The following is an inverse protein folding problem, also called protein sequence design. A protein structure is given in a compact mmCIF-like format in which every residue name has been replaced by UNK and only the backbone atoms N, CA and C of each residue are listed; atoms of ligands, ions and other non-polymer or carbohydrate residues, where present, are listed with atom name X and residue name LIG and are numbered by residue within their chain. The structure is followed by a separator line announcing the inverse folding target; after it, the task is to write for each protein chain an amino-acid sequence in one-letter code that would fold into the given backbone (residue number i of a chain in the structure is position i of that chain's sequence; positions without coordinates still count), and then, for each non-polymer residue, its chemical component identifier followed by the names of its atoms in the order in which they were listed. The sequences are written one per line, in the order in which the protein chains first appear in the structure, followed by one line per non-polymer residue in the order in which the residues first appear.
data_IF_174990263156
#
_entry.id   IF_174990263156
#
_cell.length_a   1.000
_cell.length_b   1.000
_cell.length_c   1.000
_cell.angle_alpha   90.00
_cell.angle_beta   90.00
_cell.angle_gamma   90.00
#
_symmetry.space_group_name_H-M   'P 1'
#
loop_
_entity.id
_entity.type
_entity.pdbx_description
1 polymer ?
#
# COMPACT_ATOMS: atom_id res chain seq x y z
N UNK A 1 22.52 -55.09 -17.22
CA UNK A 1 21.41 -54.30 -16.91
C UNK A 1 21.86 -52.95 -16.12
N UNK A 2 22.41 -51.59 -16.61
CA UNK A 2 23.23 -50.71 -16.03
C UNK A 2 22.15 -49.27 -15.99
N UNK A 3 22.72 -49.42 -14.20
CA UNK A 3 21.81 -48.05 -13.68
C UNK A 3 22.34 -46.48 -13.75
N UNK A 4 21.70 -45.50 -14.51
CA UNK A 4 22.63 -43.91 -14.09
C UNK A 4 22.13 -43.41 -13.02
N UNK A 5 23.04 -43.05 -12.18
CA UNK A 5 22.67 -42.21 -10.91
C UNK A 5 22.73 -41.15 -11.32
N UNK A 6 21.64 -40.43 -11.50
CA UNK A 6 21.89 -38.81 -11.51
C UNK A 6 22.37 -38.09 -10.38
N UNK A 7 23.71 -36.96 -10.37
CA UNK A 7 23.82 -36.27 -9.72
C UNK A 7 23.24 -35.05 -9.79
N UNK A 8 22.21 -34.64 -9.11
CA UNK A 8 21.37 -33.17 -9.10
C UNK A 8 22.25 -32.51 -7.97
N UNK A 9 22.85 -31.13 -8.59
CA UNK A 9 23.77 -30.67 -8.60
C UNK A 9 22.46 -29.48 -7.14
N UNK A 10 23.45 -29.41 -5.94
CA UNK A 10 22.37 -28.60 -4.85
C UNK A 10 22.17 -27.31 -5.17
N UNK A 11 22.58 -26.39 -6.43
CA UNK A 11 22.32 -25.72 -7.07
C UNK A 11 20.43 -25.57 -7.72
N UNK A 12 20.20 -27.13 -7.79
CA UNK A 12 19.02 -27.07 -7.87
C UNK A 12 17.91 -27.65 -7.00
N UNK A 13 18.11 -26.95 -5.95
CA UNK A 13 16.92 -26.41 -4.59
C UNK A 13 16.43 -25.38 -4.58
N UNK A 14 15.07 -25.73 -4.89
CA UNK A 14 14.00 -24.88 -5.41
C UNK A 14 14.39 -23.79 -4.18
N UNK A 15 14.47 -22.14 -4.59
CA UNK A 15 14.55 -20.88 -3.71
C UNK A 15 13.28 -20.42 -3.00
N UNK A 16 13.10 -21.67 -1.58
CA UNK A 16 11.99 -21.35 -1.24
C UNK A 16 12.23 -19.51 -0.71
N UNK A 17 11.28 -18.56 -1.33
CA UNK A 17 11.03 -17.44 -0.64
C UNK A 17 10.82 -17.32 0.88
N UNK A 18 11.84 -16.74 1.30
CA UNK A 18 11.65 -16.77 2.69
C UNK A 18 10.78 -15.75 2.61
N UNK A 19 9.72 -16.20 3.84
CA UNK A 19 8.23 -15.35 4.26
C UNK A 19 9.43 -13.89 5.20
N UNK A 20 9.49 -12.94 4.84
CA UNK A 20 10.11 -11.77 5.86
C UNK A 20 9.31 -11.98 6.83
N UNK A 21 10.04 -11.76 7.89
CA UNK A 21 9.15 -11.60 9.38
C UNK A 21 9.11 -10.40 8.99
N UNK A 22 7.47 -9.98 9.62
CA UNK A 22 6.91 -8.57 9.61
C UNK A 22 7.21 -8.33 10.64
N UNK A 23 8.93 -6.78 10.46
CA UNK A 23 9.77 -6.28 11.45
C UNK A 23 8.20 -5.63 12.61
N UNK A 24 7.89 -5.85 13.32
CA UNK A 24 7.28 -5.18 14.20
C UNK A 24 7.34 -3.81 14.17
N UNK A 25 6.29 -3.26 13.47
CA UNK A 25 6.59 -1.38 13.11
C UNK A 25 6.43 -1.02 14.55
N UNK A 26 7.43 -0.01 14.56
CA UNK A 26 7.39 0.73 16.04
C UNK A 26 5.98 1.65 16.07
N UNK A 27 5.66 1.07 17.40
CA UNK A 27 4.00 1.26 17.73
C UNK A 27 3.24 2.19 16.92
N UNK A 28 4.36 3.27 17.43
CA UNK A 28 3.91 4.83 16.54
C UNK A 28 3.44 4.61 14.98
N UNK A 29 4.33 4.17 14.38
CA UNK A 29 4.25 3.96 12.59
C UNK A 29 2.53 2.91 12.47
N UNK A 30 2.99 2.14 13.61
CA UNK A 30 1.21 1.60 13.41
C UNK A 30 0.09 1.85 14.06
N UNK A 31 0.49 2.74 14.96
CA UNK A 31 -1.19 3.79 15.34
C UNK A 31 -1.40 4.90 14.31
N UNK A 32 -0.12 5.60 13.79
CA UNK A 32 -0.18 6.60 12.40
C UNK A 32 -1.19 6.02 11.37
N UNK A 33 -0.56 4.65 10.62
CA UNK A 33 -1.18 4.09 9.56
C UNK A 33 -2.52 3.60 9.91
N UNK A 34 -3.14 3.09 11.04
CA UNK A 34 -4.58 2.95 11.42
C UNK A 34 -5.48 4.71 11.15
N UNK A 35 -4.92 5.66 12.11
CA UNK A 35 -5.13 6.84 11.85
C UNK A 35 -5.47 7.60 10.51
N UNK A 36 -4.47 7.02 9.67
CA UNK A 36 -4.42 7.46 8.20
C UNK A 36 -5.29 6.64 7.36
N UNK A 37 -5.71 5.58 7.68
CA UNK A 37 -6.90 4.66 7.21
C UNK A 37 -8.47 5.06 7.10
N UNK A 38 -8.50 5.89 8.17
CA UNK A 38 -9.66 6.63 8.74
C UNK A 38 -9.65 7.93 7.76
N UNK A 39 -8.75 8.25 7.13
CA UNK A 39 -9.35 9.51 6.54
C UNK A 39 -9.27 8.69 5.07
N UNK A 40 -9.60 7.61 4.51
CA UNK A 40 -9.64 6.44 3.32
C UNK A 40 -11.09 6.32 3.32
N UNK A 41 -12.24 7.13 3.12
CA UNK A 41 -13.30 7.16 2.78
C UNK A 41 -13.88 7.06 1.60
N UNK A 42 -15.01 6.42 1.24
CA UNK A 42 -15.65 6.32 0.41
C UNK A 42 -16.38 7.78 -0.19
N UNK A 43 -16.30 8.62 0.81
CA UNK A 43 -16.68 10.03 0.41
C UNK A 43 -15.99 10.75 -0.18
N UNK A 44 -14.87 10.53 0.08
CA UNK A 44 -13.31 11.52 -0.11
C UNK A 44 -13.25 10.96 -1.74
N UNK A 45 -12.99 9.12 -2.09
CA UNK A 45 -13.24 8.98 -3.77
C UNK A 45 -14.31 9.09 -4.01
N UNK A 46 -15.73 9.47 -3.59
CA UNK A 46 -16.29 10.15 -4.55
C UNK A 46 -16.68 12.09 -4.70
N UNK A 47 -15.70 12.23 -3.80
CA UNK A 47 -15.23 13.73 -3.83
C UNK A 47 -14.45 13.99 -4.84
N UNK A 48 -13.50 13.30 -5.27
CA UNK A 48 -12.59 13.18 -6.06
C UNK A 48 -13.37 12.24 -7.63
N UNK A 49 -14.23 11.51 -7.77
CA UNK A 49 -15.01 11.53 -8.38
C UNK A 49 -15.84 12.96 -9.30
N UNK A 50 -16.31 13.50 -8.35
CA UNK A 50 -16.75 14.76 -9.12
C UNK A 50 -16.39 15.79 -9.14
N UNK A 51 -14.94 15.59 -9.13
CA UNK A 51 -13.57 16.65 -9.55
C UNK A 51 -13.08 16.49 -11.23
N UNK A 52 -12.67 14.93 -11.27
CA UNK A 52 -12.43 14.40 -12.45
C UNK A 52 -12.82 13.30 -13.32
N UNK A 53 -14.38 13.09 -13.00
CA UNK A 53 -14.93 12.35 -13.43
C UNK A 53 -15.11 10.96 -12.91
N UNK A 54 -15.89 9.96 -13.59
CA UNK A 54 -16.03 8.90 -12.85
C UNK A 54 -14.97 8.01 -13.74
N UNK A 55 -14.24 7.12 -13.23
CA UNK A 55 -13.15 5.87 -13.81
C UNK A 55 -14.32 5.03 -14.80
N UNK A 56 -13.72 5.05 -15.83
CA UNK A 56 -14.19 4.73 -17.07
C UNK A 56 -13.47 3.33 -17.84
N UNK A 57 -12.18 3.75 -17.77
CA UNK A 57 -10.83 2.57 -17.86
C UNK A 57 -10.02 1.94 -16.74
N UNK A 58 -9.75 0.36 -16.09
CA UNK A 58 -9.34 0.23 -14.98
C UNK A 58 -7.78 0.86 -15.70
N UNK A 59 -6.98 1.20 -16.39
CA UNK A 59 -5.75 1.99 -16.38
C UNK A 59 -6.02 3.58 -15.54
N UNK A 60 -6.94 3.92 -15.32
CA UNK A 60 -7.10 5.31 -14.72
C UNK A 60 -7.09 4.94 -13.19
N UNK A 61 -7.33 3.85 -12.61
CA UNK A 61 -7.46 3.57 -11.25
C UNK A 61 -5.99 3.73 -10.94
N UNK A 62 -5.41 3.74 -11.20
CA UNK A 62 -3.69 3.96 -11.05
C UNK A 62 -3.85 5.86 -10.65
N UNK A 63 -3.98 6.17 -11.22
CA UNK A 63 -4.31 7.53 -11.45
C UNK A 63 -5.08 8.43 -9.96
N UNK A 64 -6.40 7.80 -10.28
CA UNK A 64 -7.03 8.01 -8.65
C UNK A 64 -6.45 7.42 -7.37
N UNK A 65 -6.05 6.11 -7.81
CA UNK A 65 -5.21 6.55 -6.03
C UNK A 65 -4.17 7.16 -5.74
N UNK A 66 -3.63 7.62 -6.88
CA UNK A 66 -2.62 8.89 -6.33
C UNK A 66 -3.19 10.24 -5.98
N UNK A 67 -4.46 10.63 -6.62
CA UNK A 67 -5.47 11.77 -6.02
C UNK A 67 -6.10 11.41 -5.58
N UNK A 68 -6.71 10.45 -4.47
CA UNK A 68 -7.13 10.10 -3.47
C UNK A 68 -5.85 10.40 -1.86
N UNK A 69 -4.67 9.34 -2.04
CA UNK A 69 -3.59 9.89 -1.11
C UNK A 69 -2.96 11.21 -1.30
N UNK A 70 -2.76 12.04 -2.49
CA UNK A 70 -2.51 12.98 -1.98
C UNK A 70 -3.31 14.28 -1.28
N UNK A 71 -5.21 13.73 -1.92
CA UNK A 71 -5.81 14.48 -1.02
C UNK A 71 -6.22 14.19 0.49
N UNK A 72 -5.87 12.68 0.81
CA UNK A 72 -5.83 12.17 2.38
C UNK A 72 -4.63 12.49 2.62
N UNK A 73 -3.38 12.65 2.39
CA UNK A 73 -2.18 13.28 3.14
C UNK A 73 -2.39 14.68 3.13
N UNK A 74 -2.90 15.22 2.96
CA UNK A 74 -2.72 17.11 2.49
C UNK A 74 -3.67 16.89 3.98
N UNK A 75 -4.93 16.70 4.52
CA UNK A 75 -5.21 16.87 5.57
C UNK A 75 -4.59 15.98 6.55
N UNK A 76 -4.36 14.84 6.48
CA UNK A 76 -3.42 14.20 7.74
C UNK A 76 -2.13 14.64 7.84
N UNK A 77 -1.45 15.88 7.29
CA UNK A 77 -0.49 16.63 7.26
C UNK A 77 -0.76 17.86 7.85
N UNK A 78 -2.06 17.95 7.84
CA UNK A 78 -2.67 19.01 8.86
C UNK A 78 -2.69 18.80 10.00
N UNK A 79 -3.46 17.62 10.51
CA UNK A 79 -3.63 17.11 11.78
C UNK A 79 -2.70 16.50 12.69
N UNK A 80 -1.99 16.02 12.10
CA UNK A 80 -0.08 15.69 12.16
C UNK A 80 1.18 15.70 12.15
N UNK A 81 0.89 16.82 11.25
CA UNK A 81 2.57 17.30 10.82
C UNK A 81 3.70 17.36 11.41
N UNK A 82 3.34 17.81 12.58
CA UNK A 82 4.22 17.28 13.89
C UNK A 82 5.11 15.98 14.00
N UNK A 83 4.33 15.28 13.97
CA UNK A 83 4.38 13.74 14.27
C UNK A 83 5.27 13.45 12.68
N UNK A 84 4.63 13.73 11.89
CA UNK A 84 5.62 13.02 10.33
C UNK A 84 6.62 13.61 10.27
N UNK A 85 6.73 14.87 10.68
CA UNK A 85 8.43 16.13 10.35
C UNK A 85 9.08 14.59 11.05
N UNK A 86 8.85 14.49 12.03
CA UNK A 86 9.84 13.94 13.01
C UNK A 86 10.16 12.19 12.72
N UNK A 87 9.66 12.07 11.74
CA UNK A 87 9.63 10.36 11.77
C UNK A 87 10.07 10.43 10.36
N UNK A 88 11.35 9.09 10.32
CA UNK A 88 12.36 8.66 9.06
C UNK A 88 10.95 8.24 7.65
N UNK A 89 11.72 8.70 6.60
CA UNK A 89 11.31 8.58 5.23
C UNK A 89 10.76 6.95 5.27
N UNK A 90 11.34 6.07 5.53
CA UNK A 90 10.92 4.79 5.69
C UNK A 90 10.06 4.03 6.24
N UNK A 91 9.77 4.98 7.49
CA UNK A 91 8.63 4.84 8.10
C UNK A 91 7.29 5.59 7.65
N UNK A 92 7.41 6.82 7.16
CA UNK A 92 6.33 7.66 5.86
C UNK A 92 5.82 6.64 4.88
N UNK A 93 6.98 5.97 4.49
CA UNK A 93 6.62 5.18 3.05
C UNK A 93 5.23 3.81 4.03
N UNK A 94 5.82 3.18 5.33
CA UNK A 94 4.86 2.29 6.58
C UNK A 94 3.86 3.17 6.31
N UNK A 95 3.46 3.92 7.15
CA UNK A 95 2.42 4.98 7.46
C UNK A 95 1.32 5.19 6.04
N UNK A 96 1.62 5.65 4.88
CA UNK A 96 1.15 5.34 3.88
C UNK A 96 0.69 4.71 2.71
N UNK A 97 1.03 3.26 3.67
CA UNK A 97 0.93 2.29 2.53
C UNK A 97 -0.79 2.04 2.54
N UNK A 98 -1.89 2.47 2.19
CA UNK A 98 -2.83 2.18 2.52
C UNK A 98 -3.45 1.93 0.83
N UNK A 99 -2.72 1.88 -0.49
CA UNK A 99 -3.35 1.90 -1.60
C UNK A 99 -4.24 0.59 -1.54
N UNK A 100 -4.04 -0.41 -1.18
CA UNK A 100 -5.04 -1.87 -1.39
C UNK A 100 -6.42 -1.44 -0.60
N UNK A 101 -6.42 -0.51 0.04
CA UNK A 101 -7.74 -0.31 0.87
C UNK A 101 -8.31 0.50 -0.40
N UNK A 102 -7.52 1.73 -1.16
CA UNK A 102 -8.21 2.69 -1.95
C UNK A 102 -8.46 1.91 -3.31
N UNK A 103 -7.80 0.27 -3.45
CA UNK A 103 -8.37 -0.18 -4.54
C UNK A 103 -9.51 -0.97 -4.28
N UNK A 104 -9.62 -1.55 -3.46
CA UNK A 104 -10.93 -2.08 -2.88
C UNK A 104 -11.88 -1.12 -2.90
N UNK A 105 -11.78 -0.06 -2.59
CA UNK A 105 -13.29 0.88 -2.63
C UNK A 105 -13.53 1.45 -4.23
N UNK A 106 -12.52 1.57 -4.98
CA UNK A 106 -12.82 2.13 -6.32
C UNK A 106 -13.14 0.58 -6.94
N UNK A 107 -12.97 -0.68 -6.40
CA UNK A 107 -13.29 -1.96 -7.91
C UNK A 107 -14.30 -2.03 -7.17
N UNK A 108 -15.30 -1.37 -6.34
CA UNK A 108 -16.54 -1.34 -6.10
C UNK A 108 -17.60 -0.92 -7.42
N UNK A 109 -16.57 0.73 -7.73
CA UNK A 109 -17.21 1.46 -9.11
C UNK A 109 -16.79 1.00 -10.24
N UNK A 110 -15.57 0.18 -10.54
CA UNK A 110 -15.27 -0.56 -12.25
C UNK A 110 -16.62 -1.55 -11.85
#
# INVERSE_FOLDING_TARGET
QVFYLKKKNEKFKERQRVKKKLQEGSSEVIQLNLEFRNYITEERVQSIFSKEGVIQKPEEIGRYIKLVLEDAKKDFEKDFGDKIKHLEKKKLKKVFNVGSQIVKILDKYL
#
